data_IF_112189447845
#
_entry.id   IF_112189447845
#
_cell.length_a   1.000
_cell.length_b   1.000
_cell.length_c   1.000
_cell.angle_alpha   90.00
_cell.angle_beta   90.00
_cell.angle_gamma   90.00
#
_symmetry.space_group_name_H-M   'P 1'
#
loop_
_entity.id
_entity.type
_entity.pdbx_description
1 polymer ?
#
# COMPACT_ATOMS: atom_id res chain seq x y z
N UNK A 1 -9.20 57.43 4.21
CA UNK A 1 -9.95 56.01 3.40
C UNK A 1 -8.33 55.26 2.60
N UNK A 2 -7.17 54.68 3.33
CA UNK A 2 -6.09 54.23 2.61
C UNK A 2 -6.40 53.20 2.15
N UNK A 3 -6.32 52.63 0.46
CA UNK A 3 -6.70 51.38 0.02
C UNK A 3 -5.25 50.99 -0.15
N UNK A 4 -4.82 49.96 1.37
CA UNK A 4 -4.04 49.12 1.41
C UNK A 4 -4.04 48.16 -0.41
N UNK A 5 -2.81 48.45 -1.48
CA UNK A 5 -3.01 48.06 -2.25
C UNK A 5 -2.52 46.41 -1.74
N UNK A 6 -2.91 44.79 -1.72
CA UNK A 6 -2.94 43.44 -2.02
C UNK A 6 -1.38 43.58 -2.57
N UNK A 7 -0.54 43.69 -2.03
CA UNK A 7 0.80 43.12 -2.96
C UNK A 7 0.49 41.33 -3.08
N UNK A 8 0.60 40.74 -4.85
CA UNK A 8 0.35 39.71 -4.71
C UNK A 8 1.64 39.52 -3.88
N UNK A 9 1.94 38.06 -3.23
CA UNK A 9 3.19 37.10 -2.52
C UNK A 9 4.06 37.25 -4.01
N UNK A 10 5.60 37.81 -3.73
CA UNK A 10 6.17 36.94 -4.86
C UNK A 10 6.31 35.44 -5.51
N UNK A 11 5.62 35.38 -6.47
CA UNK A 11 5.32 33.51 -6.83
C UNK A 11 6.54 33.23 -7.25
N UNK A 12 7.24 32.47 -6.76
CA UNK A 12 8.36 31.52 -7.10
C UNK A 12 8.03 30.30 -8.08
N UNK A 13 9.02 29.52 -8.59
CA UNK A 13 8.38 28.98 -9.63
C UNK A 13 9.74 27.82 -9.25
N UNK A 14 9.37 26.24 -9.51
CA UNK A 14 10.29 25.44 -9.45
C UNK A 14 10.07 24.94 -10.85
N UNK A 15 10.92 24.72 -11.03
CA UNK A 15 11.34 23.78 -12.71
C UNK A 15 12.92 22.34 -12.85
N UNK A 16 12.16 21.85 -13.46
CA UNK A 16 13.16 20.49 -13.54
C UNK A 16 12.64 19.51 -14.73
N UNK A 17 13.65 18.17 -14.41
CA UNK A 17 13.45 17.05 -15.69
C UNK A 17 13.15 16.16 -14.61
N UNK A 18 12.07 15.25 -15.10
CA UNK A 18 11.49 13.65 -14.80
C UNK A 18 12.12 12.88 -15.54
N UNK A 19 13.21 11.85 -15.19
CA UNK A 19 13.69 11.04 -15.95
C UNK A 19 14.05 9.49 -15.25
N UNK A 20 14.27 8.53 -16.16
CA UNK A 20 14.45 7.12 -15.55
C UNK A 20 15.77 6.66 -16.41
N UNK A 21 15.73 5.67 -16.29
CA UNK A 21 17.46 4.59 -16.78
C UNK A 21 17.32 5.04 -18.64
N UNK A 22 15.85 5.03 -19.05
CA UNK A 22 16.31 5.17 -20.68
C UNK A 22 15.77 6.43 -21.20
N UNK A 23 15.53 7.83 -20.56
CA UNK A 23 15.45 8.93 -21.02
C UNK A 23 14.47 9.85 -19.99
N UNK A 24 14.05 11.06 -20.58
CA UNK A 24 13.06 11.24 -20.23
C UNK A 24 11.69 10.85 -20.15
N UNK A 25 11.04 10.72 -19.09
CA UNK A 25 9.78 10.06 -18.96
C UNK A 25 8.85 11.55 -18.77
N UNK A 26 7.68 10.67 -20.11
CA UNK A 26 6.51 11.77 -20.04
C UNK A 26 5.40 11.44 -19.20
N UNK A 27 4.44 12.50 -19.22
CA UNK A 27 3.23 12.01 -18.57
C UNK A 27 3.34 11.80 -16.92
N UNK A 28 4.47 12.22 -15.75
CA UNK A 28 4.79 11.84 -14.31
C UNK A 28 4.01 13.04 -14.17
N UNK A 29 3.15 12.83 -13.03
CA UNK A 29 2.86 14.02 -12.05
C UNK A 29 4.09 14.14 -10.91
N UNK A 30 3.94 15.63 -11.27
CA UNK A 30 5.12 15.94 -10.45
C UNK A 30 4.54 16.98 -9.33
N UNK A 31 4.48 16.85 -7.98
CA UNK A 31 3.53 17.62 -6.92
C UNK A 31 4.84 18.27 -5.95
N UNK A 32 4.05 19.38 -5.61
CA UNK A 32 4.77 19.80 -4.13
C UNK A 32 4.19 18.68 -2.81
N UNK A 33 4.76 18.10 -1.96
CA UNK A 33 4.90 17.37 -0.87
C UNK A 33 3.48 17.99 -0.25
N UNK A 34 2.60 16.96 0.44
CA UNK A 34 1.45 17.75 1.61
C UNK A 34 0.86 18.99 0.85
N UNK A 35 0.98 19.13 -0.06
CA UNK A 35 -0.36 20.37 -0.97
C UNK A 35 -0.90 19.48 -2.27
N UNK A 36 -1.89 19.90 -2.85
CA UNK A 36 -2.33 20.20 -4.60
C UNK A 36 -1.76 20.47 -5.34
N UNK A 37 -0.81 21.46 -5.08
CA UNK A 37 0.18 22.04 -6.05
C UNK A 37 0.85 21.20 -7.05
N UNK A 38 0.28 21.16 -8.53
CA UNK A 38 1.07 19.47 -8.97
C UNK A 38 0.91 19.71 -10.78
N UNK A 39 1.77 19.25 -11.13
CA UNK A 39 1.87 19.56 -13.08
C UNK A 39 2.39 17.95 -13.38
N UNK A 40 2.31 18.11 -14.62
CA UNK A 40 2.66 16.64 -15.70
C UNK A 40 3.87 16.89 -16.02
N UNK A 41 5.00 15.98 -16.77
CA UNK A 41 5.95 16.37 -16.95
C UNK A 41 5.86 16.06 -18.52
N UNK A 42 6.57 17.31 -19.71
CA UNK A 42 6.27 16.99 -21.17
C UNK A 42 6.84 16.00 -21.38
N UNK A 43 6.91 16.03 -23.08
CA UNK A 43 7.41 14.60 -23.49
C UNK A 43 8.49 14.45 -23.37
N UNK A 44 9.78 15.71 -23.03
CA UNK A 44 10.89 15.93 -22.76
C UNK A 44 11.62 15.81 -21.42
N UNK A 45 10.14 15.62 -20.56
CA UNK A 45 10.38 15.07 -19.54
C UNK A 45 10.38 16.37 -18.65
N UNK A 46 10.06 17.58 -18.98
CA UNK A 46 10.37 18.93 -18.24
C UNK A 46 8.97 19.31 -17.81
N UNK A 47 9.13 19.76 -16.21
CA UNK A 47 8.10 20.42 -15.44
C UNK A 47 8.45 21.62 -15.33
N UNK A 48 6.70 22.10 -15.15
CA UNK A 48 7.17 23.66 -14.03
C UNK A 48 6.22 23.96 -12.95
N UNK A 49 6.22 23.87 -11.90
CA UNK A 49 5.61 23.96 -11.16
C UNK A 49 5.44 25.40 -10.45
N UNK A 50 4.32 26.43 -10.06
CA UNK A 50 4.08 28.05 -9.37
C UNK A 50 3.37 28.00 -8.67
N UNK A 51 3.23 29.06 -7.94
CA UNK A 51 2.32 29.69 -7.13
C UNK A 51 3.29 29.17 -5.46
N UNK A 52 4.66 29.17 -5.56
CA UNK A 52 5.11 28.94 -4.59
C UNK A 52 5.81 30.28 -3.61
N UNK A 53 5.78 30.17 -2.12
CA UNK A 53 6.42 31.29 -1.47
C UNK A 53 7.79 31.51 -2.14
N UNK A 54 8.35 32.24 -2.96
CA UNK A 54 9.75 32.48 -2.68
C UNK A 54 11.14 32.25 -1.26
N UNK A 55 11.94 31.48 -1.60
CA UNK A 55 12.86 31.34 -0.64
C UNK A 55 12.48 30.27 0.67
N UNK A 56 11.24 29.88 0.41
CA UNK A 56 10.45 28.76 1.16
C UNK A 56 10.66 27.68 1.05
N UNK A 57 11.78 26.83 1.63
CA UNK A 57 11.56 25.46 1.27
C UNK A 57 10.60 24.16 1.13
N UNK A 58 10.68 23.62 -0.08
CA UNK A 58 9.53 22.38 0.02
C UNK A 58 10.02 21.50 -0.76
N UNK A 59 9.38 20.22 -0.80
CA UNK A 59 10.20 19.01 -1.44
C UNK A 59 9.07 18.73 -2.64
N UNK A 60 10.13 18.13 -3.81
CA UNK A 60 9.31 18.10 -4.59
C UNK A 60 9.67 16.57 -5.42
N UNK A 61 8.21 16.36 -5.04
CA UNK A 61 8.19 14.33 -5.73
C UNK A 61 7.84 14.19 -6.95
N UNK A 62 8.23 13.31 -7.53
CA UNK A 62 7.19 12.98 -9.02
C UNK A 62 7.02 11.04 -9.00
N UNK A 63 6.00 10.83 -9.89
CA UNK A 63 5.26 9.44 -9.57
C UNK A 63 4.66 9.24 -11.16
N UNK A 64 4.90 8.08 -11.46
CA UNK A 64 4.06 7.74 -12.69
C UNK A 64 3.85 6.03 -12.59
N UNK A 65 2.74 5.47 -13.02
CA UNK A 65 2.27 3.94 -13.07
C UNK A 65 4.02 3.57 -13.26
N UNK A 66 3.62 2.29 -12.58
CA UNK A 66 4.71 1.40 -12.84
C UNK A 66 6.37 1.61 -12.47
N UNK A 67 6.72 2.72 -11.66
CA UNK A 67 7.46 3.34 -11.14
C UNK A 67 7.71 3.73 -9.40
N UNK A 68 8.70 3.57 -8.87
CA UNK A 68 8.80 3.81 -7.36
C UNK A 68 8.64 5.60 -7.71
N UNK A 69 7.72 6.10 -6.41
CA UNK A 69 8.33 7.82 -6.27
C UNK A 69 9.42 8.28 -6.13
N UNK A 70 10.38 9.52 -6.80
CA UNK A 70 11.18 10.19 -6.42
C UNK A 70 10.77 11.08 -5.97
N UNK A 71 12.14 11.87 -5.00
CA UNK A 71 11.55 13.20 -4.33
C UNK A 71 12.84 13.49 -4.71
N UNK A 72 12.72 15.01 -4.30
CA UNK A 72 13.75 16.29 -3.66
C UNK A 72 13.46 16.92 -2.76
N UNK A 73 14.03 17.37 -1.80
CA UNK A 73 13.71 17.74 -0.66
C UNK A 73 14.99 18.88 -0.65
N UNK A 74 14.60 20.30 0.34
CA UNK A 74 14.92 21.47 0.55
C UNK A 74 15.35 22.31 -0.91
N UNK A 75 14.29 22.54 -2.00
CA UNK A 75 14.10 22.98 -2.56
C UNK A 75 13.68 24.45 -2.37
N UNK A 76 14.32 25.41 -2.63
CA UNK A 76 13.85 27.19 -2.52
C UNK A 76 13.74 27.60 -3.32
N UNK A 77 12.03 27.88 -3.92
CA UNK A 77 12.18 28.59 -5.03
C UNK A 77 12.36 30.13 -4.85
N UNK A 78 12.76 30.54 -6.11
CA UNK A 78 12.61 30.35 -7.79
C UNK A 78 13.83 29.87 -7.89
N UNK A 79 13.61 27.66 -8.28
CA UNK A 79 14.17 27.35 -8.64
C UNK A 79 14.26 26.65 -9.73
N UNK A 80 15.76 26.07 -10.58
CA UNK A 80 15.68 25.41 -11.89
C UNK A 80 16.75 24.02 -11.81
N UNK A 81 16.56 23.42 -13.13
CA UNK A 81 17.19 22.00 -13.50
C UNK A 81 17.22 20.83 -12.12
N UNK A 82 16.23 20.84 -11.41
CA UNK A 82 16.01 19.60 -10.67
C UNK A 82 15.39 18.26 -11.54
N UNK A 83 16.22 17.63 -10.74
CA UNK A 83 15.87 16.04 -11.56
C UNK A 83 15.57 14.84 -10.15
N UNK A 84 14.30 14.88 -11.02
CA UNK A 84 13.63 13.60 -10.42
C UNK A 84 13.86 12.30 -11.34
N UNK A 85 14.88 11.76 -10.92
CA UNK A 85 14.75 10.21 -11.29
C UNK A 85 14.19 9.00 -10.70
N UNK A 86 12.89 8.29 -11.63
CA UNK A 86 11.84 7.54 -11.24
C UNK A 86 12.99 6.03 -11.85
N UNK A 87 12.39 4.79 -11.05
CA UNK A 87 12.87 3.90 -11.25
C UNK A 87 12.21 2.47 -11.54
N UNK A 88 11.89 1.93 -12.32
CA UNK A 88 10.96 0.95 -12.32
C UNK A 88 10.79 -0.17 -11.15
N UNK A 89 9.64 -0.24 -10.62
CA UNK A 89 9.50 -1.20 -9.67
C UNK A 89 9.02 -2.64 -10.48
N UNK A 90 9.33 -3.79 -9.66
CA UNK A 90 8.47 -5.11 -10.29
C UNK A 90 7.60 -5.04 -10.45
N UNK A 91 6.64 -5.83 -11.90
CA UNK A 91 5.38 -5.96 -12.16
C UNK A 91 5.03 -6.75 -12.18
N UNK A 92 5.82 -8.50 -11.51
CA UNK A 92 5.32 -9.92 -11.83
C UNK A 92 4.70 -9.92 -10.08
N UNK A 93 4.81 -10.79 -9.43
CA UNK A 93 4.60 -11.44 -8.44
C UNK A 93 5.68 -12.78 -8.12
N UNK A 94 5.78 -12.57 -6.79
CA UNK A 94 6.81 -13.99 -6.37
C UNK A 94 5.76 -14.87 -5.00
N UNK A 95 5.59 -15.90 -5.70
CA UNK A 95 4.45 -17.06 -5.01
C UNK A 95 5.56 -17.52 -3.92
N UNK A 96 6.99 -17.16 -3.61
CA UNK A 96 8.10 -17.67 -2.74
C UNK A 96 8.50 -16.49 -1.66
N UNK A 97 7.52 -15.60 -1.64
CA UNK A 97 7.83 -14.38 -0.60
C UNK A 97 7.19 -14.88 0.52
N UNK A 98 7.81 -14.89 1.75
CA UNK A 98 7.78 -14.92 2.98
C UNK A 98 7.10 -13.39 3.13
N UNK A 99 6.00 -13.18 4.14
CA UNK A 99 5.54 -12.36 4.40
C UNK A 99 6.17 -11.52 5.57
N UNK A 100 6.39 -10.04 5.89
CA UNK A 100 6.94 -9.33 6.59
C UNK A 100 6.23 -9.52 7.88
N UNK A 101 7.17 -10.15 9.41
CA UNK A 101 6.29 -9.31 10.46
C UNK A 101 5.59 -8.20 10.51
N UNK A 102 4.30 -8.12 11.31
CA UNK A 102 4.37 -6.86 11.50
C UNK A 102 5.06 -6.09 12.69
N UNK A 103 5.34 -6.93 13.36
CA UNK A 103 6.43 -7.19 15.07
C UNK A 103 6.65 -8.09 15.07
N UNK A 104 8.54 -8.36 15.78
CA UNK A 104 8.80 -9.16 16.68
C UNK A 104 9.40 -8.75 16.99
N UNK A 105 10.09 -9.49 17.94
CA UNK A 105 11.22 -9.25 19.80
C UNK A 105 12.60 -9.86 18.77
N UNK A 106 12.53 -10.07 17.38
CA UNK A 106 13.90 -10.64 17.35
C UNK A 106 14.86 -9.96 16.84
N UNK A 107 15.83 -9.17 17.26
CA UNK A 107 16.45 -7.97 16.34
C UNK A 107 17.31 -7.69 15.17
N UNK A 108 17.52 -9.32 14.51
CA UNK A 108 18.12 -9.00 13.29
C UNK A 108 16.46 -9.62 12.33
N UNK A 109 15.59 -9.72 12.48
CA UNK A 109 14.79 -9.65 11.68
C UNK A 109 13.55 -8.02 11.64
N UNK A 110 13.70 -7.32 10.04
CA UNK A 110 12.73 -6.30 10.31
C UNK A 110 11.59 -6.43 10.39
N UNK A 111 10.80 -5.41 10.72
CA UNK A 111 9.49 -5.62 11.12
C UNK A 111 8.79 -4.17 10.46
N UNK A 112 7.55 -4.22 10.46
CA UNK A 112 6.55 -2.96 10.37
C UNK A 112 6.76 -1.89 11.53
N UNK A 113 6.82 -2.73 12.93
CA UNK A 113 7.01 -2.06 13.94
C UNK A 113 8.46 -0.87 14.08
N UNK A 114 9.34 -1.56 13.52
CA UNK A 114 10.58 -0.90 13.19
C UNK A 114 11.02 0.34 12.89
N UNK A 115 9.85 0.86 11.82
CA UNK A 115 9.73 1.89 11.32
C UNK A 115 8.34 2.90 11.42
N UNK A 116 7.59 2.04 12.12
CA UNK A 116 5.92 1.75 12.05
C UNK A 116 5.31 1.67 13.44
N UNK A 117 6.32 2.16 14.62
CA UNK A 117 6.09 1.43 16.07
C UNK A 117 4.40 2.16 16.06
N UNK A 118 4.17 3.51 16.48
CA UNK A 118 2.97 4.30 16.71
C UNK A 118 1.73 3.54 15.97
N UNK A 119 1.82 3.51 14.73
CA UNK A 119 0.73 2.56 13.83
C UNK A 119 0.80 1.27 14.03
N UNK A 120 1.76 0.53 14.16
CA UNK A 120 1.64 -0.80 14.75
C UNK A 120 0.82 -1.57 16.01
N UNK A 121 1.55 -0.29 17.16
CA UNK A 121 0.34 -0.66 18.06
C UNK A 121 -0.99 -0.15 18.31
N UNK A 122 -1.44 0.63 17.30
CA UNK A 122 -2.90 0.96 16.92
C UNK A 122 -3.46 0.03 16.29
N UNK A 123 -2.45 -0.74 15.19
CA UNK A 123 -3.26 -2.13 14.35
C UNK A 123 -3.21 -3.26 15.18
N UNK A 124 -2.02 -3.08 15.96
CA UNK A 124 -2.48 -4.84 17.20
C UNK A 124 -3.81 -4.59 17.97
N UNK A 125 -4.56 -2.65 18.40
CA UNK A 125 -5.85 -3.16 18.87
C UNK A 125 -6.80 -3.29 18.32
N UNK A 126 -7.14 -3.17 16.68
CA UNK A 126 -7.97 -3.14 15.55
C UNK A 126 -8.50 -4.55 15.46
N UNK A 127 -9.66 -4.99 14.47
CA UNK A 127 -9.97 -6.29 14.21
C UNK A 127 -9.38 -6.52 12.96
N UNK A 128 -8.44 -5.59 12.02
CA UNK A 128 -7.16 -6.36 11.40
C UNK A 128 -6.58 -7.41 12.25
N UNK A 129 -5.61 -6.96 13.25
CA UNK A 129 -4.26 -8.04 13.83
C UNK A 129 -5.58 -9.24 14.30
N UNK A 130 -6.31 -9.30 14.84
CA UNK A 130 -6.61 -10.60 15.35
C UNK A 130 -7.98 -11.17 14.35
N UNK A 131 -7.96 -10.63 13.15
CA UNK A 131 -8.95 -11.52 11.45
C UNK A 131 -8.38 -12.72 11.29
N UNK A 132 -7.68 -13.21 11.92
CA UNK A 132 -7.22 -14.47 11.66
C UNK A 132 -7.33 -15.33 12.90
N UNK A 133 -7.25 -14.29 14.29
CA UNK A 133 -7.45 -15.33 15.35
C UNK A 133 -8.63 -14.85 16.30
N UNK A 134 -9.89 -14.32 15.97
CA UNK A 134 -10.96 -14.38 16.72
C UNK A 134 -11.66 -15.03 16.96
N UNK A 135 -11.88 -15.47 18.27
CA UNK A 135 -12.50 -16.33 18.82
C UNK A 135 -13.67 -16.44 18.58
N UNK A 136 -14.42 -15.80 18.37
CA UNK A 136 -15.91 -15.55 18.04
C UNK A 136 -15.92 -16.35 16.64
N UNK A 137 -15.25 -15.41 15.85
CA UNK A 137 -14.82 -15.82 14.15
C UNK A 137 -14.71 -17.70 13.99
N UNK A 138 -13.59 -18.39 15.04
CA UNK A 138 -13.40 -19.22 15.03
C UNK A 138 -14.25 -20.19 15.20
N UNK A 139 -15.32 -19.83 16.09
CA UNK A 139 -16.38 -20.58 16.96
C UNK A 139 -17.14 -20.83 15.81
N UNK A 140 -17.95 -19.71 15.58
CA UNK A 140 -18.66 -20.27 14.09
C UNK A 140 -17.78 -20.67 13.00
N UNK A 141 -16.52 -21.02 12.50
CA UNK A 141 -15.84 -21.25 11.34
C UNK A 141 -16.20 -23.24 11.34
N UNK A 142 -14.81 -23.40 13.20
CA UNK A 142 -15.22 -24.72 13.57
C UNK A 142 -16.55 -25.34 14.31
N UNK A 143 -17.93 -24.38 14.76
CA UNK A 143 -18.78 -24.77 15.47
C UNK A 143 -18.87 -25.32 16.56
N UNK A 144 -17.78 -24.13 17.53
CA UNK A 144 -17.57 -24.89 18.62
C UNK A 144 -18.26 -23.42 19.62
N UNK A 145 -17.84 -23.69 20.99
CA UNK A 145 -17.86 -21.87 21.41
C UNK A 145 -16.98 -21.25 21.47
N UNK A 146 -16.66 -20.00 22.40
CA UNK A 146 -15.54 -19.49 22.31
C UNK A 146 -14.30 -20.03 22.41
N UNK A 147 -14.47 -21.25 23.85
CA UNK A 147 -13.37 -21.80 24.62
C UNK A 147 -12.95 -22.69 23.84
N UNK A 148 -13.60 -23.63 22.68
CA UNK A 148 -13.46 -24.49 21.74
C UNK A 148 -14.23 -25.57 22.06
N UNK A 149 -15.51 -25.65 22.75
CA UNK A 149 -15.95 -26.79 23.27
C UNK A 149 -16.66 -26.86 21.61
N UNK A 150 -17.17 -28.37 21.10
CA UNK A 150 -17.51 -28.98 20.25
C UNK A 150 -18.91 -28.65 20.40
N UNK A 151 -19.98 -28.83 19.62
CA UNK A 151 -21.27 -28.86 19.18
C UNK A 151 -21.88 -27.77 19.42
N UNK A 152 -21.62 -26.58 19.09
CA UNK A 152 -22.50 -24.91 19.11
C UNK A 152 -22.34 -24.63 17.55
N UNK A 153 -23.67 -24.41 17.12
CA UNK A 153 -23.57 -23.64 15.83
C UNK A 153 -24.15 -22.38 15.91
N UNK A 154 -23.37 -21.93 14.96
CA UNK A 154 -23.25 -22.52 13.29
C UNK A 154 -21.55 -22.90 13.54
N UNK A 155 -21.32 -23.79 12.54
CA UNK A 155 -20.15 -24.46 12.62
C UNK A 155 -19.73 -24.96 10.55
N UNK A 156 -19.41 -23.69 10.27
CA UNK A 156 -19.11 -23.97 8.50
C UNK A 156 -18.48 -25.09 8.48
N UNK A 157 -17.29 -25.49 9.17
CA UNK A 157 -16.45 -26.95 8.55
C UNK A 157 -17.26 -27.96 8.59
N UNK A 158 -18.19 -28.20 9.97
CA UNK A 158 -19.20 -29.17 10.12
C UNK A 158 -20.64 -29.45 9.11
N UNK A 159 -20.70 -27.95 9.14
CA UNK A 159 -22.24 -28.07 7.90
C UNK A 159 -21.51 -28.50 6.17
N UNK A 160 -20.05 -27.71 6.13
CA UNK A 160 -19.79 -28.49 4.49
C UNK A 160 -18.51 -29.22 4.59
N UNK A 161 -18.27 -30.24 4.98
CA UNK A 161 -16.99 -31.46 5.28
C UNK A 161 -16.41 -31.27 3.84
N UNK A 162 -15.16 -31.44 3.92
CA UNK A 162 -14.14 -31.56 3.01
C UNK A 162 -13.80 -30.38 1.79
N UNK A 163 -14.54 -28.89 2.96
CA UNK A 163 -14.00 -27.68 1.96
C UNK A 163 -13.46 -26.66 2.80
N UNK A 164 -12.12 -25.26 3.26
CA UNK A 164 -12.27 -24.53 4.05
C UNK A 164 -13.24 -23.49 3.97
N UNK A 165 -14.03 -23.30 2.58
CA UNK A 165 -14.79 -22.32 2.24
C UNK A 165 -13.98 -20.92 1.26
N UNK A 166 -14.01 -19.97 1.43
CA UNK A 166 -13.81 -18.65 1.07
C UNK A 166 -13.35 -17.76 2.48
N UNK A 167 -13.54 -17.83 3.76
CA UNK A 167 -13.05 -17.17 4.56
C UNK A 167 -12.00 -16.61 4.78
N UNK A 168 -10.96 -17.60 4.41
CA UNK A 168 -9.61 -17.21 4.77
C UNK A 168 -9.08 -15.86 3.12
N UNK A 169 -9.87 -15.51 2.28
CA UNK A 169 -9.94 -14.85 0.81
C UNK A 169 -10.08 -13.00 1.97
N UNK A 170 -11.03 -13.24 3.04
CA UNK A 170 -11.23 -12.00 3.16
C UNK A 170 -10.19 -12.01 5.24
N UNK A 171 -10.08 -12.69 6.02
CA UNK A 171 -9.67 -12.80 7.45
C UNK A 171 -8.42 -13.10 7.29
N UNK A 172 -7.71 -13.89 6.20
CA UNK A 172 -5.84 -14.33 6.14
C UNK A 172 -5.86 -13.99 4.80
N UNK A 173 -5.96 -12.98 3.98
CA UNK A 173 -5.99 -12.68 2.55
C UNK A 173 -4.59 -13.34 2.22
N UNK A 174 -3.50 -12.62 2.84
CA UNK A 174 -2.02 -13.17 2.37
C UNK A 174 -1.88 -14.88 2.43
N UNK A 175 -2.52 -15.31 3.24
CA UNK A 175 -2.36 -16.91 3.30
C UNK A 175 -3.41 -17.39 2.21
N UNK A 176 -4.41 -16.62 1.84
CA UNK A 176 -5.78 -17.45 0.88
C UNK A 176 -5.12 -16.85 -0.65
N UNK A 177 -4.29 -16.00 -0.70
CA UNK A 177 -3.45 -15.56 -2.48
C UNK A 177 -2.95 -16.84 -3.22
N UNK A 178 -2.54 -17.84 -2.51
CA UNK A 178 -2.02 -19.01 -3.19
C UNK A 178 -3.14 -20.33 -3.35
N UNK A 179 -4.13 -19.99 -2.06
CA UNK A 179 -5.29 -20.89 -1.93
C UNK A 179 -5.97 -21.05 -1.33
N UNK A 180 -6.94 -19.64 -1.84
CA UNK A 180 -8.74 -18.89 -1.87
C UNK A 180 -9.66 -19.81 -1.25
N UNK A 181 -9.34 -20.96 -1.53
CA UNK A 181 -10.30 -21.86 -1.36
C UNK A 181 -9.82 -23.39 -0.46
N UNK A 182 -8.91 -23.34 0.03
CA UNK A 182 -8.13 -24.54 0.24
C UNK A 182 -6.88 -24.02 2.16
N UNK A 183 -7.00 -22.69 2.37
CA UNK A 183 -6.49 -21.87 3.23
C UNK A 183 -7.65 -22.40 4.52
N UNK A 184 -7.13 -23.02 5.90
CA UNK A 184 -7.68 -23.43 6.47
C UNK A 184 -7.36 -22.21 7.36
N UNK A 185 -8.10 -21.52 8.28
CA UNK A 185 -7.88 -20.31 9.27
C UNK A 185 -7.17 -20.86 10.77
N UNK A 186 -8.06 -22.68 11.07
CA UNK A 186 -7.18 -23.03 11.87
C UNK A 186 -5.39 -23.33 12.02
N UNK A 187 -4.90 -23.41 10.88
CA UNK A 187 -3.37 -23.70 10.31
C UNK A 187 -2.53 -22.63 9.99
N UNK A 188 -2.52 -21.28 10.19
CA UNK A 188 -1.81 -19.94 9.50
C UNK A 188 -0.49 -19.99 10.43
N UNK A 189 0.27 -19.08 10.00
CA UNK A 189 1.49 -19.46 10.78
C UNK A 189 2.32 -17.90 10.17
N UNK A 190 3.40 -17.22 10.67
CA UNK A 190 3.74 -16.40 10.34
C UNK A 190 3.27 -15.27 10.75
N UNK A 191 3.54 -13.97 9.80
CA UNK A 191 2.23 -12.86 9.71
C UNK A 191 0.91 -13.43 9.19
N UNK A 192 0.79 -14.18 8.92
CA UNK A 192 -0.78 -14.42 8.98
C UNK A 192 -1.64 -14.96 9.96
N UNK A 193 -1.01 -15.43 10.79
CA UNK A 193 -1.75 -15.38 12.19
C UNK A 193 -2.62 -14.21 12.79
N UNK A 194 -1.97 -12.91 12.28
CA UNK A 194 -2.72 -11.48 12.39
C UNK A 194 -3.59 -11.69 11.46
N UNK A 195 -4.28 -12.39 10.52
CA UNK A 195 -4.98 -12.62 9.38
C UNK A 195 -4.75 -11.17 8.24
N UNK A 196 -5.34 -9.80 8.42
CA UNK A 196 -5.24 -8.96 7.68
C UNK A 196 -3.63 -8.07 8.47
N UNK A 197 -2.98 -7.83 7.69
CA UNK A 197 -1.62 -7.90 7.89
C UNK A 197 -0.97 -6.56 7.13
N UNK A 198 0.01 -5.79 7.90
CA UNK A 198 0.42 -4.29 6.83
C UNK A 198 1.09 -5.29 5.71
N UNK A 199 1.84 -6.42 5.92
CA UNK A 199 2.47 -6.43 4.48
C UNK A 199 1.71 -6.68 3.35
N UNK A 200 1.03 -7.61 3.43
CA UNK A 200 -0.45 -7.82 2.65
C UNK A 200 -1.13 -6.65 1.86
N UNK A 201 -1.66 -5.74 2.74
CA UNK A 201 -2.08 -4.44 2.64
C UNK A 201 -1.86 -3.73 1.57
N UNK A 202 -0.20 -3.56 2.05
CA UNK A 202 0.89 -2.39 1.55
C UNK A 202 1.60 -3.29 0.25
N UNK A 203 1.31 -4.66 -0.41
CA UNK A 203 1.53 -5.22 -1.66
C UNK A 203 0.34 -5.37 -2.34
N UNK A 204 -0.98 -4.52 -1.54
CA UNK A 204 -2.51 -4.36 -3.07
C UNK A 204 -1.78 -3.00 -4.00
N UNK A 205 -1.48 -3.74 -5.14
CA UNK A 205 -0.73 -2.77 -6.58
C UNK A 205 -2.45 -2.01 -7.40
N UNK A 206 -3.24 -3.22 -7.22
CA UNK A 206 -4.55 -2.37 -7.91
C UNK A 206 -6.28 -3.39 -7.55
N UNK A 207 -6.91 -3.42 -7.99
CA UNK A 207 -8.38 -4.12 -7.73
C UNK A 207 -8.89 -4.48 -9.29
N UNK A 208 -9.29 -5.68 -8.98
CA UNK A 208 -10.09 -6.49 -9.92
C UNK A 208 -11.43 -5.63 -10.44
N UNK A 209 -12.21 -4.58 -10.91
CA UNK A 209 -13.49 -3.94 -10.73
C UNK A 209 -14.41 -4.22 -12.18
N UNK A 210 -15.51 -4.54 -11.62
CA UNK A 210 -16.58 -4.37 -12.91
C UNK A 210 -16.64 -3.02 -13.37
N UNK A 211 -16.06 -2.73 -15.05
CA UNK A 211 -16.14 -1.84 -14.98
C UNK A 211 -17.87 -0.75 -15.06
N UNK A 212 -18.86 -1.42 -15.29
CA UNK A 212 -19.89 -1.10 -15.29
C UNK A 212 -20.71 -0.65 -13.40
N UNK A 213 -19.89 -0.65 -12.51
CA UNK A 213 -20.33 -0.39 -11.49
C UNK A 213 -19.29 0.19 -10.71
N UNK A 214 -17.91 0.01 -11.33
CA UNK A 214 -16.66 0.48 -9.97
C UNK A 214 -16.52 -0.32 -9.01
N UNK A 215 -17.47 -1.39 -8.59
CA UNK A 215 -17.10 -2.19 -7.26
C UNK A 215 -16.28 -3.95 -7.98
N UNK A 216 -15.49 -4.20 -6.68
CA UNK A 216 -15.12 -5.56 -7.23
C UNK A 216 -16.04 -6.77 -7.48
N UNK A 217 -16.18 -7.51 -8.25
CA UNK A 217 -16.94 -8.85 -9.08
C UNK A 217 -17.52 -9.36 -7.57
N UNK A 218 -18.60 -9.86 -7.83
CA UNK A 218 -19.80 -10.36 -6.84
C UNK A 218 -19.05 -11.91 -5.83
N UNK A 219 -18.29 -12.79 -7.31
CA UNK A 219 -17.58 -13.80 -7.03
C UNK A 219 -16.40 -13.45 -6.79
N UNK A 220 -15.61 -12.85 -6.61
CA UNK A 220 -14.26 -12.30 -6.19
C UNK A 220 -14.24 -11.62 -5.03
N UNK A 221 -14.69 -12.23 -3.95
CA UNK A 221 -14.77 -11.43 -2.31
C UNK A 221 -13.24 -11.37 -2.16
N UNK A 222 -12.76 -10.21 -1.41
CA UNK A 222 -11.33 -10.03 -0.72
C UNK A 222 -10.16 -10.19 -1.12
N UNK A 223 -9.43 -10.83 -1.22
CA UNK A 223 -8.38 -11.00 -2.00
C UNK A 223 -8.35 -11.36 -3.19
N UNK A 224 -9.33 -12.02 -3.58
CA UNK A 224 -9.82 -12.09 -5.19
C UNK A 224 -9.79 -11.47 -6.73
N UNK A 225 -10.46 -10.23 -5.63
CA UNK A 225 -10.13 -8.83 -6.01
C UNK A 225 -8.98 -8.00 -5.94
N UNK A 226 -8.04 -8.30 -5.75
CA UNK A 226 -6.84 -7.59 -5.87
C UNK A 226 -5.57 -8.05 -6.54
N UNK A 227 -4.46 -7.11 -7.01
CA UNK A 227 -3.72 -7.10 -7.90
C UNK A 227 -2.27 -7.18 -6.44
N UNK A 228 -2.13 -8.10 -5.98
CA UNK A 228 -1.18 -8.36 -5.03
C UNK A 228 0.31 -8.36 -5.78
N UNK A 229 1.35 -7.73 -5.05
CA UNK A 229 2.88 -7.84 -5.56
C UNK A 229 3.68 -8.39 -4.48
N UNK A 230 4.32 -9.32 -4.69
CA UNK A 230 5.42 -9.44 -3.46
C UNK A 230 6.82 -9.88 -4.02
N UNK A 231 7.76 -9.06 -3.26
CA UNK A 231 8.95 -8.42 -4.17
C UNK A 231 9.93 -9.83 -4.01
N UNK A 232 10.79 -9.80 -5.30
CA UNK A 232 12.08 -10.44 -5.53
C UNK A 232 13.49 -9.93 -4.74
N UNK A 233 13.64 -10.74 -3.80
CA UNK A 233 14.77 -10.35 -2.66
C UNK A 233 16.24 -9.92 -3.40
N UNK A 234 16.40 -10.10 -4.72
CA UNK A 234 17.80 -10.00 -5.65
C UNK A 234 18.03 -8.61 -6.01
N UNK A 235 17.04 -7.34 -5.89
CA UNK A 235 16.92 -5.91 -6.61
C UNK A 235 17.62 -5.49 -5.04
N UNK A 236 18.10 -4.33 -5.48
CA UNK A 236 18.69 -3.51 -4.36
C UNK A 236 17.54 -2.59 -3.53
N UNK A 237 16.72 -2.41 -3.87
CA UNK A 237 15.05 -2.16 -3.58
C UNK A 237 13.92 -2.68 -3.30
N UNK A 238 14.54 -4.52 -3.18
CA UNK A 238 13.09 -5.09 -3.30
C UNK A 238 12.20 -5.30 -2.64
N UNK A 239 11.75 -4.29 -1.53
CA UNK A 239 10.70 -4.15 -0.64
C UNK A 239 9.55 -3.41 -1.21
N UNK A 240 8.79 -3.70 -1.86
CA UNK A 240 7.50 -2.89 -2.71
C UNK A 240 6.60 -2.18 -1.44
N UNK A 241 6.33 -1.22 -1.35
CA UNK A 241 5.13 -1.01 -0.93
C UNK A 241 4.06 0.15 -2.15
N UNK A 242 2.52 0.01 -1.79
CA UNK A 242 1.53 0.77 -2.15
C UNK A 242 0.90 1.48 -1.50
N UNK A 243 0.90 2.99 -1.81
CA UNK A 243 -0.20 4.08 -0.75
C UNK A 243 -0.21 4.68 -1.65
N UNK A 244 -1.59 5.64 -0.89
CA UNK A 244 -1.47 7.10 -1.97
C UNK A 244 -0.83 7.89 -2.27
N UNK A 245 -0.39 7.88 -3.92
CA UNK A 245 0.85 9.03 -4.15
C UNK A 245 -0.16 10.46 -3.82
N UNK A 246 -0.94 10.81 -3.80
CA UNK A 246 -2.04 11.91 -3.90
C UNK A 246 -2.64 11.61 -2.63
N UNK A 247 -2.64 12.72 -1.91
CA UNK A 247 -3.70 13.12 -0.36
C UNK A 247 -4.37 14.07 -0.76
#
# INVERSE_FOLDING_TARGET
MLLGGVSADPSGTVGGVVVDADGPVEGATVRIQATTNATTSAADGTFTLGGLTEGITVTVSAWKHTYYCAKVEGVAPPASDITLILRHYQTDDNPDYDWELPITDDPEHSSCAHCKLGVTEIWLENAHAGAGANPRFLSMYNGTDVDGNPGVPPGFVQDFPGTTGNCATCHAPGAAMDAPFATDMNTLTGANTFGVHCDFCHKVADLYLNPATGLPYENAPGVLSMDVRRPYPESERFQLFFGTFDD
#
